data_IF_798750307181
#
_entry.id   IF_798750307181
#
_cell.length_a   1.000
_cell.length_b   1.000
_cell.length_c   1.000
_cell.angle_alpha   90.00
_cell.angle_beta   90.00
_cell.angle_gamma   90.00
#
_symmetry.space_group_name_H-M   'P 1'
#
loop_
_entity.id
_entity.type
_entity.pdbx_description
1 polymer ?
#
# COMPACT_ATOMS: atom_id res chain seq x y z
N UNK A 1 -9.75 33.16 -12.05
CA UNK A 1 -9.83 32.38 -13.60
C UNK A 1 -8.81 32.15 -14.13
N UNK A 2 -7.92 30.88 -14.23
CA UNK A 2 -6.82 30.67 -14.97
C UNK A 2 -6.69 29.08 -15.32
N UNK A 3 -7.11 28.52 -16.55
CA UNK A 3 -7.19 26.99 -16.63
C UNK A 3 -5.45 26.62 -17.28
N UNK A 4 -5.03 25.73 -16.34
CA UNK A 4 -3.98 25.05 -16.74
C UNK A 4 -3.87 24.27 -17.91
N UNK A 5 -3.08 24.21 -18.87
CA UNK A 5 -3.33 23.42 -20.46
C UNK A 5 -2.05 22.62 -20.08
N UNK A 6 -1.92 21.27 -19.45
CA UNK A 6 -1.34 20.48 -19.82
C UNK A 6 -0.73 20.24 -21.03
N UNK A 7 0.51 20.32 -21.02
CA UNK A 7 1.38 20.16 -22.18
C UNK A 7 1.66 18.58 -22.18
N UNK A 8 1.27 17.91 -23.44
CA UNK A 8 1.94 15.97 -23.63
C UNK A 8 2.69 15.96 -24.21
N UNK A 9 3.86 14.99 -23.28
CA UNK A 9 5.19 14.87 -23.58
C UNK A 9 4.51 13.16 -24.21
N UNK A 10 4.56 12.60 -26.03
CA UNK A 10 4.64 11.77 -26.17
C UNK A 10 5.92 11.15 -26.73
N UNK A 11 6.29 9.23 -25.56
CA UNK A 11 7.68 9.17 -26.00
C UNK A 11 6.88 7.77 -26.96
N UNK A 12 7.53 7.30 -27.94
CA UNK A 12 7.26 6.43 -28.85
C UNK A 12 8.08 5.67 -28.60
N UNK A 13 7.41 4.72 -28.17
CA UNK A 13 7.97 3.32 -27.81
C UNK A 13 8.01 2.49 -29.09
N UNK A 14 9.14 2.04 -29.32
CA UNK A 14 8.66 0.44 -31.16
C UNK A 14 8.30 -0.42 -30.18
N UNK A 15 7.27 -1.04 -30.86
CA UNK A 15 6.45 -2.25 -30.58
C UNK A 15 7.63 -3.42 -31.06
N UNK A 16 7.89 -4.44 -30.23
CA UNK A 16 8.65 -5.55 -30.85
C UNK A 16 7.62 -6.73 -30.45
N UNK A 17 7.24 -7.59 -31.15
CA UNK A 17 5.72 -8.38 -31.03
C UNK A 17 6.32 -9.70 -30.07
N UNK A 18 5.76 -9.67 -29.03
CA UNK A 18 5.24 -11.24 -27.29
C UNK A 18 4.01 -10.73 -27.92
N UNK A 19 3.56 -12.11 -27.15
CA UNK A 19 2.20 -11.91 -26.90
C UNK A 19 2.07 -11.49 -25.74
N UNK A 20 0.49 -10.64 -25.87
CA UNK A 20 -0.03 -10.30 -24.57
C UNK A 20 -0.69 -10.52 -23.89
N UNK A 21 -0.99 -11.97 -23.88
CA UNK A 21 -1.46 -12.87 -22.53
C UNK A 21 0.05 -13.43 -21.52
N UNK A 22 1.49 -13.77 -21.78
CA UNK A 22 2.60 -13.76 -21.58
C UNK A 22 3.09 -12.96 -20.74
N UNK A 23 2.34 -11.59 -20.75
CA UNK A 23 3.65 -11.06 -20.34
C UNK A 23 2.43 -9.88 -19.62
N UNK A 24 0.78 -10.60 -18.91
CA UNK A 24 0.25 -10.21 -18.30
C UNK A 24 0.67 -11.11 -16.54
N UNK A 25 1.17 -12.28 -16.43
CA UNK A 25 1.50 -13.03 -15.44
C UNK A 25 2.96 -12.69 -14.97
N UNK A 26 3.40 -11.95 -15.56
CA UNK A 26 4.57 -12.09 -15.26
C UNK A 26 5.27 -10.44 -13.72
N UNK A 27 4.07 -10.14 -13.67
CA UNK A 27 4.50 -8.39 -13.06
C UNK A 27 3.38 -7.99 -12.18
N UNK A 28 2.56 -9.17 -11.75
CA UNK A 28 1.58 -7.95 -10.30
C UNK A 28 2.36 -8.03 -9.69
N UNK A 29 2.35 -6.77 -8.69
CA UNK A 29 2.75 -6.51 -7.74
C UNK A 29 2.52 -6.93 -6.48
N UNK A 30 3.79 -7.46 -5.54
CA UNK A 30 3.61 -8.33 -4.35
C UNK A 30 4.11 -6.73 -3.17
N UNK A 31 3.12 -6.20 -2.80
CA UNK A 31 3.85 -5.43 -1.33
C UNK A 31 3.99 -5.89 -0.07
N UNK A 32 4.52 -5.73 0.75
CA UNK A 32 4.65 -6.21 1.87
C UNK A 32 4.97 -5.29 2.80
N UNK A 33 3.64 -5.44 3.35
CA UNK A 33 3.26 -4.18 5.04
C UNK A 33 4.26 -4.97 6.02
N UNK A 34 5.33 -4.29 6.38
CA UNK A 34 6.63 -5.07 7.70
C UNK A 34 5.60 -4.92 8.79
N UNK A 35 4.97 -3.71 9.52
CA UNK A 35 4.09 -4.11 10.43
C UNK A 35 2.90 -2.76 10.82
N UNK A 36 3.16 -2.30 11.68
CA UNK A 36 1.51 -1.54 12.41
C UNK A 36 1.55 -2.58 13.74
N UNK A 37 -0.13 -2.03 14.14
CA UNK A 37 -0.14 -1.81 15.40
C UNK A 37 -0.20 -3.84 16.06
N UNK A 38 0.16 -4.45 15.40
CA UNK A 38 -0.20 -6.11 15.56
C UNK A 38 0.15 -6.59 16.57
N UNK A 39 0.37 -6.82 17.83
CA UNK A 39 1.30 -7.68 18.80
C UNK A 39 1.63 -8.98 18.19
N UNK A 40 3.15 -9.28 17.61
CA UNK A 40 3.64 -10.41 17.01
C UNK A 40 5.30 -9.76 17.53
N UNK A 41 5.71 -10.88 17.76
CA UNK A 41 7.51 -10.72 18.43
C UNK A 41 8.13 -10.60 17.42
N UNK A 42 8.00 -11.05 16.00
CA UNK A 42 8.94 -10.49 14.77
C UNK A 42 8.03 -9.15 14.09
N UNK A 43 7.37 -8.73 14.79
CA UNK A 43 6.85 -6.60 14.04
C UNK A 43 7.56 -5.79 14.34
N UNK A 44 8.70 -5.66 13.77
CA UNK A 44 9.86 -4.40 13.51
C UNK A 44 9.28 -3.21 14.04
N UNK A 45 9.59 -2.05 15.38
CA UNK A 45 9.62 -1.44 15.33
C UNK A 45 10.71 0.05 15.76
N UNK A 46 11.85 -0.90 15.60
CA UNK A 46 13.05 -0.28 15.26
C UNK A 46 13.54 -0.19 13.97
N UNK A 47 14.01 1.09 13.58
CA UNK A 47 14.93 1.46 12.29
C UNK A 47 15.66 -0.01 11.71
N UNK A 48 16.03 -0.40 12.67
CA UNK A 48 17.31 -1.52 12.21
C UNK A 48 16.62 -2.50 12.48
N UNK A 49 15.15 -2.77 12.69
CA UNK A 49 14.48 -4.50 12.50
C UNK A 49 13.83 -3.97 11.32
N UNK A 50 13.48 -2.70 10.68
CA UNK A 50 12.77 -2.48 9.85
C UNK A 50 13.41 -3.10 8.69
N UNK A 51 14.81 -2.37 8.89
CA UNK A 51 15.71 -2.43 7.36
C UNK A 51 16.08 -3.77 7.38
N UNK A 52 15.82 -4.67 8.83
CA UNK A 52 16.32 -6.59 8.83
C UNK A 52 14.88 -7.14 8.28
N UNK A 53 13.78 -6.85 8.50
CA UNK A 53 12.56 -7.30 7.79
C UNK A 53 12.29 -6.77 6.68
N UNK A 54 12.57 -5.53 6.00
CA UNK A 54 12.88 -5.30 4.51
C UNK A 54 13.45 -6.56 4.23
N UNK A 55 14.99 -6.57 4.22
CA UNK A 55 15.54 -7.44 3.48
C UNK A 55 14.72 -9.06 3.11
N UNK A 56 14.30 -9.52 4.46
CA UNK A 56 14.09 -10.81 4.14
C UNK A 56 12.65 -10.28 3.47
N UNK A 57 11.79 -9.85 3.54
CA UNK A 57 10.32 -9.63 2.40
C UNK A 57 10.97 -9.35 1.21
N UNK A 58 12.20 -8.25 0.58
CA UNK A 58 12.58 -8.67 -0.93
C UNK A 58 13.44 -9.52 -1.08
N UNK A 59 13.70 -10.38 -0.46
CA UNK A 59 15.16 -11.66 -1.00
C UNK A 59 13.77 -12.33 -1.14
N UNK A 60 12.74 -12.63 -0.24
CA UNK A 60 11.32 -13.45 -0.75
C UNK A 60 10.13 -13.20 -1.25
N UNK A 61 10.38 -11.78 -2.36
CA UNK A 61 9.72 -11.68 -3.59
C UNK A 61 9.02 -10.35 -3.18
N UNK A 62 9.14 -9.30 -2.28
CA UNK A 62 8.46 -8.60 -2.36
C UNK A 62 8.61 -7.67 -3.34
N UNK A 63 8.34 -6.86 -3.92
CA UNK A 63 8.34 -5.57 -4.93
C UNK A 63 8.35 -4.23 -4.52
N UNK A 64 7.08 -3.49 -3.74
CA UNK A 64 7.04 -2.61 -2.87
C UNK A 64 7.29 -2.78 -1.23
N UNK A 65 7.22 -1.59 -0.44
CA UNK A 65 7.89 -1.71 1.09
C UNK A 65 6.35 -1.23 1.73
N UNK A 66 6.05 -1.17 2.40
CA UNK A 66 4.78 -0.72 3.29
C UNK A 66 5.12 -0.34 4.70
N UNK A 67 5.55 0.66 5.31
CA UNK A 67 5.63 0.30 6.63
C UNK A 67 5.52 1.49 7.91
N UNK A 68 5.15 1.61 8.92
CA UNK A 68 4.96 2.77 10.02
C UNK A 68 6.36 2.64 11.08
N UNK A 69 6.43 3.89 10.65
CA UNK A 69 7.38 4.48 11.66
C UNK A 69 7.09 4.75 13.55
N UNK A 70 7.80 4.41 14.09
CA UNK A 70 7.99 4.10 15.60
C UNK A 70 8.63 5.28 16.60
N UNK A 71 8.16 5.83 17.15
CA UNK A 71 8.43 7.06 18.04
C UNK A 71 9.69 5.96 19.28
N UNK A 72 10.97 6.35 20.35
CA UNK A 72 11.74 6.20 21.34
C UNK A 72 10.68 5.58 22.27
N UNK A 73 8.92 5.49 22.28
CA UNK A 73 8.08 5.06 23.24
C UNK A 73 7.42 3.70 22.79
N UNK A 74 7.35 3.55 21.49
CA UNK A 74 6.91 2.30 21.02
C UNK A 74 5.97 2.71 20.60
N UNK A 75 5.24 3.71 20.20
CA UNK A 75 3.91 4.29 19.28
C UNK A 75 4.72 4.54 17.86
N UNK A 76 3.33 4.03 17.42
CA UNK A 76 3.08 4.53 15.72
C UNK A 76 3.52 6.21 15.84
N UNK A 77 4.07 6.87 14.91
CA UNK A 77 4.36 8.20 14.69
C UNK A 77 4.75 8.94 13.30
N UNK A 78 4.01 10.10 12.85
CA UNK A 78 4.84 10.71 11.76
C UNK A 78 5.64 11.56 11.67
N UNK A 79 6.50 11.97 13.47
CA UNK A 79 7.63 12.63 13.01
C UNK A 79 8.33 12.93 12.15
N UNK A 80 8.81 13.47 12.02
CA UNK A 80 9.84 14.14 10.73
C UNK A 80 11.02 13.16 10.88
N UNK A 81 11.86 13.05 12.32
CA UNK A 81 13.08 12.17 12.67
C UNK A 81 12.52 10.90 12.87
N UNK A 82 11.24 10.13 13.08
CA UNK A 82 11.58 9.09 13.18
C UNK A 82 11.25 8.49 11.69
N UNK A 83 10.42 9.18 11.28
CA UNK A 83 10.19 9.41 9.58
C UNK A 83 11.37 8.92 8.92
N UNK A 84 12.37 9.94 8.92
CA UNK A 84 13.99 9.95 8.50
C UNK A 84 14.49 8.81 8.62
N UNK A 85 14.72 8.37 10.29
CA UNK A 85 15.15 7.46 10.33
C UNK A 85 14.82 5.57 9.94
N UNK A 86 13.87 5.58 10.07
CA UNK A 86 13.34 4.24 9.74
C UNK A 86 13.29 4.19 7.79
N UNK A 87 13.13 5.35 6.98
CA UNK A 87 13.43 5.45 5.10
C UNK A 87 14.76 5.37 4.88
N UNK A 88 15.47 5.72 5.87
CA UNK A 88 17.14 5.87 5.65
C UNK A 88 17.71 4.44 5.93
N UNK A 89 17.24 3.83 6.83
CA UNK A 89 17.56 2.32 7.47
C UNK A 89 16.81 1.50 5.94
N UNK A 90 16.01 1.34 6.20
CA UNK A 90 15.34 0.49 5.16
C UNK A 90 15.67 0.74 3.58
N UNK A 91 15.85 2.29 3.34
CA UNK A 91 16.12 2.43 1.91
C UNK A 91 18.08 2.15 1.30
N UNK A 92 18.77 2.01 2.94
CA UNK A 92 20.24 1.45 2.87
C UNK A 92 20.22 0.11 2.73
N UNK A 93 19.23 -0.53 3.13
CA UNK A 93 18.86 -2.03 3.50
C UNK A 93 18.67 -2.62 1.88
N UNK A 94 18.02 -1.99 1.35
CA UNK A 94 17.24 -2.53 0.04
C UNK A 94 17.14 -0.92 -0.89
N UNK A 95 18.43 -1.32 -1.59
CA UNK A 95 18.40 0.33 -2.52
C UNK A 95 17.52 -0.19 -3.44
N UNK A 96 16.87 0.53 -3.89
CA UNK A 96 15.47 0.81 -5.43
C UNK A 96 14.38 0.62 -5.00
N UNK A 97 14.19 -0.12 -4.05
CA UNK A 97 12.78 -0.78 -3.48
C UNK A 97 11.85 0.60 -3.19
N UNK A 98 10.95 0.48 -3.80
CA UNK A 98 9.92 1.31 -3.34
C UNK A 98 9.37 1.62 -2.24
N UNK A 99 9.42 2.72 -1.16
CA UNK A 99 8.83 2.40 -0.06
C UNK A 99 7.65 3.23 0.63
N UNK A 100 6.90 2.86 0.69
CA UNK A 100 5.63 3.90 1.05
C UNK A 100 5.45 3.75 3.00
N UNK A 101 4.77 4.78 3.16
CA UNK A 101 4.74 4.99 4.71
C UNK A 101 3.31 5.49 5.13
N UNK A 102 2.81 4.90 5.90
CA UNK A 102 1.36 5.45 6.63
C UNK A 102 1.20 6.56 6.99
N UNK A 103 -0.17 7.33 6.61
CA UNK A 103 -0.34 8.64 7.05
C UNK A 103 -2.11 8.54 7.88
N UNK A 104 -2.40 6.93 8.54
CA UNK A 104 -3.67 7.02 8.81
C UNK A 104 -3.88 7.72 9.70
N UNK A 105 -5.07 7.91 9.68
CA UNK A 105 -5.48 9.39 11.54
C UNK A 105 -5.67 8.16 12.34
N UNK A 106 -5.39 6.75 12.68
CA UNK A 106 -5.23 6.11 13.77
C UNK A 106 -4.01 6.70 14.51
N UNK A 107 -2.63 6.82 13.78
CA UNK A 107 -1.48 7.69 14.05
C UNK A 107 -1.80 8.96 14.60
N UNK A 108 -2.48 9.78 13.65
CA UNK A 108 -2.48 11.11 14.33
C UNK A 108 -3.93 11.57 13.57
N UNK A 109 -5.19 11.70 14.46
CA UNK A 109 -6.48 11.36 14.62
C UNK A 109 -6.64 13.26 14.10
N UNK A 110 -5.94 13.84 14.91
CA UNK A 110 -6.48 15.68 14.16
C UNK A 110 -5.82 16.27 12.65
N UNK A 111 -6.51 16.00 11.70
CA UNK A 111 -5.97 16.50 10.50
C UNK A 111 -5.08 17.45 9.69
N UNK A 112 -5.38 18.48 11.16
CA UNK A 112 -4.63 20.07 10.82
C UNK A 112 -3.27 19.56 11.81
N UNK A 113 -3.47 19.16 12.35
CA UNK A 113 -1.67 18.36 13.35
C UNK A 113 -1.16 17.30 12.11
N UNK A 114 -1.56 16.44 11.89
CA UNK A 114 -2.06 15.39 10.55
C UNK A 114 -0.93 15.77 9.24
N UNK A 115 -1.62 17.00 8.99
CA UNK A 115 -1.27 18.00 7.74
C UNK A 115 0.49 18.84 8.12
N UNK A 116 0.27 19.26 9.28
CA UNK A 116 1.91 20.04 9.23
C UNK A 116 3.14 19.01 10.05
N UNK A 117 2.27 17.52 10.72
CA UNK A 117 3.55 16.68 11.02
C UNK A 117 3.83 16.27 9.68
N UNK A 118 3.29 15.92 8.20
CA UNK A 118 3.63 15.79 7.23
C UNK A 118 4.08 16.46 6.34
N UNK A 119 3.85 17.93 6.63
CA UNK A 119 4.75 18.84 6.05
C UNK A 119 6.01 18.99 6.62
N UNK A 120 6.12 18.60 7.58
CA UNK A 120 7.60 18.87 8.70
C UNK A 120 8.61 17.88 7.75
N UNK A 121 8.43 16.64 7.11
CA UNK A 121 9.25 15.75 6.51
C UNK A 121 10.43 16.41 5.69
N UNK A 122 11.50 16.28 5.95
CA UNK A 122 12.56 16.39 5.29
C UNK A 122 13.17 15.37 4.61
N UNK A 123 12.82 13.88 4.50
CA UNK A 123 13.44 12.81 4.14
C UNK A 123 11.96 12.46 3.49
N UNK A 124 11.69 12.49 2.30
CA UNK A 124 10.38 12.09 1.63
C UNK A 124 10.45 10.14 1.16
N UNK A 125 9.02 9.37 1.85
CA UNK A 125 9.26 8.42 1.16
C UNK A 125 8.87 8.25 -0.34
N UNK A 126 9.06 7.34 -1.09
CA UNK A 126 8.93 7.10 -2.70
C UNK A 126 6.94 7.22 -2.70
N UNK A 127 6.43 6.57 -1.78
CA UNK A 127 5.05 6.69 -1.97
C UNK A 127 4.50 6.68 -0.52
N UNK A 128 3.54 7.28 -0.15
CA UNK A 128 2.26 7.32 0.80
C UNK A 128 1.03 6.07 0.81
N UNK A 129 0.63 5.39 1.67
CA UNK A 129 -0.63 4.92 1.60
C UNK A 129 -1.98 6.85 2.46
N UNK A 130 -2.42 7.17 1.67
CA UNK A 130 -3.74 8.04 1.90
C UNK A 130 -5.34 7.52 2.03
N UNK A 131 -5.27 6.82 3.11
CA UNK A 131 -7.25 6.47 3.30
C UNK A 131 -7.95 7.65 2.91
N UNK A 132 -9.04 7.30 1.66
CA UNK A 132 -9.69 8.29 1.45
C UNK A 132 -10.78 8.69 1.63
N UNK A 133 -11.37 7.94 2.93
CA UNK A 133 -12.53 8.05 3.90
C UNK A 133 -11.78 9.02 4.98
N UNK A 134 -10.73 9.76 5.19
CA UNK A 134 -10.43 10.25 6.53
C UNK A 134 -10.74 11.92 6.04
N UNK A 135 -10.92 12.40 7.61
CA UNK A 135 -10.71 14.12 7.04
C UNK A 135 -9.56 14.61 7.04
N UNK A 136 -9.61 15.53 5.90
CA UNK A 136 -8.46 16.61 5.19
C UNK A 136 -7.40 15.68 4.57
N UNK A 137 -8.12 14.36 4.34
CA UNK A 137 -7.26 13.50 3.24
C UNK A 137 -7.15 14.34 1.72
N UNK A 138 -7.61 15.20 1.55
CA UNK A 138 -7.09 15.80 -0.12
C UNK A 138 -6.14 16.95 0.09
N UNK A 139 -6.19 17.66 0.97
CA UNK A 139 -5.09 18.53 1.39
C UNK A 139 -3.91 17.55 1.67
N UNK A 140 -3.97 16.75 2.24
CA UNK A 140 -2.64 15.94 2.36
C UNK A 140 -2.50 15.71 1.57
N UNK A 141 -3.11 14.69 0.51
CA UNK A 141 -2.61 14.72 -1.08
C UNK A 141 -1.81 15.67 -1.61
N UNK A 142 -2.89 17.26 -1.95
CA UNK A 142 -2.10 17.68 -2.27
C UNK A 142 -0.50 18.13 -2.11
N UNK A 143 -0.65 18.36 -0.66
CA UNK A 143 0.87 18.25 -0.57
C UNK A 143 1.66 17.27 -0.74
N UNK A 144 1.51 15.93 -0.38
CA UNK A 144 2.31 15.33 -0.88
C UNK A 144 2.85 15.17 -2.08
N UNK A 145 1.55 15.09 -3.44
CA UNK A 145 2.09 15.45 -4.75
C UNK A 145 2.78 16.11 -4.68
N UNK A 146 3.01 17.34 -4.27
CA UNK A 146 3.45 18.67 -5.16
C UNK A 146 5.08 18.70 -4.35
N UNK A 147 5.30 17.60 -2.83
CA UNK A 147 6.42 17.23 -2.70
C UNK A 147 7.05 16.14 -3.81
N UNK A 148 6.19 15.80 -5.02
CA UNK A 148 6.98 14.02 -6.02
C UNK A 148 6.38 13.10 -5.06
N UNK A 149 5.67 12.96 -4.32
CA UNK A 149 5.88 11.93 -3.26
C UNK A 149 4.41 11.18 -4.11
N UNK A 150 4.66 9.59 -4.35
CA UNK A 150 3.07 9.14 -5.30
C UNK A 150 2.12 8.72 -3.70
N UNK A 151 0.88 8.88 -4.42
CA UNK A 151 0.12 8.30 -3.57
C UNK A 151 -0.50 7.15 -3.89
N UNK A 152 -0.81 5.89 -2.88
CA UNK A 152 -1.75 4.65 -2.64
C UNK A 152 -3.05 5.21 -2.25
N UNK A 153 -4.07 5.35 -2.71
CA UNK A 153 -5.30 5.50 -2.52
C UNK A 153 -5.69 4.72 -1.71
N UNK A 154 -6.20 4.36 0.00
CA UNK A 154 -6.52 3.51 0.85
C UNK A 154 -8.46 3.83 0.37
N UNK A 155 -8.99 2.68 0.45
CA UNK A 155 -10.08 2.05 0.48
C UNK A 155 -10.39 0.99 1.09
N UNK A 156 -11.17 1.30 2.81
CA UNK A 156 -11.34 0.52 3.29
C UNK A 156 -12.76 0.24 3.42
N UNK A 157 -13.75 1.33 2.96
CA UNK A 157 -14.92 0.80 2.74
C UNK A 157 -15.25 1.40 1.32
N UNK A 158 -16.39 0.89 1.28
CA UNK A 158 -17.87 1.69 0.29
C UNK A 158 -17.73 2.49 -0.26
N UNK A 159 -18.04 3.52 1.12
CA UNK A 159 -18.10 5.10 1.32
C UNK A 159 -16.98 5.65 0.90
N UNK A 160 -15.23 5.09 1.35
CA UNK A 160 -14.31 5.82 0.48
C UNK A 160 -14.14 5.68 -0.68
N UNK A 161 -14.64 4.46 -1.61
CA UNK A 161 -14.42 4.28 -2.87
C UNK A 161 -15.28 4.97 -3.31
N UNK A 162 -16.47 5.59 -2.83
CA UNK A 162 -17.57 6.45 -3.56
C UNK A 162 -16.66 8.25 -2.93
N UNK A 163 -16.26 8.12 -2.02
CA UNK A 163 -15.59 9.53 -1.83
C UNK A 163 -14.49 10.06 -2.87
N UNK A 164 -13.60 8.73 -3.02
CA UNK A 164 -12.82 9.03 -3.66
C UNK A 164 -13.16 8.99 -5.01
N UNK A 165 -13.84 8.61 -5.76
CA UNK A 165 -14.45 8.79 -6.99
C UNK A 165 -14.89 9.78 -7.43
N UNK A 166 -15.51 10.40 -6.34
CA UNK A 166 -15.98 11.51 -6.41
C UNK A 166 -15.56 12.96 -6.05
N UNK A 167 -13.91 12.89 -5.60
CA UNK A 167 -12.59 13.91 -5.41
C UNK A 167 -12.49 14.26 -6.77
N UNK A 168 -12.49 13.28 -7.85
CA UNK A 168 -11.30 13.29 -8.95
C UNK A 168 -10.06 13.40 -8.29
N UNK A 169 -9.19 12.81 -7.95
CA UNK A 169 -7.65 13.09 -7.33
C UNK A 169 -7.01 11.79 -8.13
N UNK A 170 -8.28 11.03 -8.66
CA UNK A 170 -7.11 9.59 -9.12
C UNK A 170 -6.07 9.42 -10.01
N UNK A 171 -6.17 10.48 -10.82
CA UNK A 171 -4.87 10.64 -11.76
C UNK A 171 -3.91 11.65 -11.49
N UNK A 172 -4.35 11.83 -10.20
CA UNK A 172 -2.53 12.38 -9.03
C UNK A 172 -2.20 10.98 -8.36
N UNK A 173 -2.93 9.60 -8.46
CA UNK A 173 -2.31 8.41 -7.54
C UNK A 173 -1.90 7.26 -8.37
N UNK A 174 -1.03 6.70 -7.86
CA UNK A 174 0.08 5.79 -8.57
C UNK A 174 -1.08 4.97 -8.73
N UNK A 175 -1.67 4.48 -7.52
CA UNK A 175 -2.40 2.95 -7.47
C UNK A 175 -3.87 3.47 -6.40
N UNK A 176 -4.93 2.27 -6.30
CA UNK A 176 -5.40 2.27 -5.58
C UNK A 176 -5.21 0.75 -4.67
N UNK A 177 -5.23 1.05 -3.12
CA UNK A 177 -5.18 0.29 -2.04
C UNK A 177 -6.56 -0.48 -2.06
N UNK A 178 -7.23 -1.57 -2.28
CA UNK A 178 -8.75 -2.10 -1.55
C UNK A 178 -8.33 -3.06 -0.69
N UNK A 179 -9.13 -2.39 0.51
CA UNK A 179 -8.64 -2.91 1.75
C UNK A 179 -10.13 -3.26 2.50
N UNK A 180 -10.71 -4.25 2.58
CA UNK A 180 -11.74 -4.28 3.31
C UNK A 180 -11.57 -5.07 4.87
N UNK A 181 -11.88 -4.72 5.56
CA UNK A 181 -11.65 -4.74 6.94
C UNK A 181 -12.60 -5.90 7.53
N UNK A 182 -13.32 -6.44 6.91
CA UNK A 182 -14.13 -7.60 7.35
C UNK A 182 -13.79 -9.00 7.57
N UNK A 183 -14.07 -9.26 9.04
CA UNK A 183 -13.20 -10.60 9.15
C UNK A 183 -13.42 -11.78 8.79
N UNK A 184 -14.86 -11.80 8.30
CA UNK A 184 -15.22 -12.81 7.99
C UNK A 184 -14.65 -12.87 5.98
N UNK A 185 -14.03 -14.25 5.61
CA UNK A 185 -13.56 -14.31 4.34
C UNK A 185 -14.27 -13.75 2.94
N UNK A 186 -15.80 -14.47 3.13
CA UNK A 186 -16.98 -14.39 2.27
C UNK A 186 -17.45 -12.83 2.23
N UNK A 187 -17.57 -11.48 3.30
CA UNK A 187 -17.87 -10.44 3.42
C UNK A 187 -16.67 -9.13 3.28
N UNK A 188 -15.32 -10.02 3.07
CA UNK A 188 -14.24 -9.27 3.28
C UNK A 188 -14.33 -9.42 1.16
N UNK A 189 -14.36 -10.97 0.58
CA UNK A 189 -14.13 -10.77 -0.69
C UNK A 189 -15.46 -9.94 -1.30
N UNK A 190 -16.85 -10.14 -0.93
CA UNK A 190 -17.70 -9.59 -1.03
C UNK A 190 -17.76 -7.88 -1.02
N UNK A 191 -16.91 -7.49 -0.48
CA UNK A 191 -16.73 -6.07 0.15
C UNK A 191 -15.81 -5.30 -1.24
N UNK A 192 -14.93 -6.49 -0.93
CA UNK A 192 -13.86 -5.58 -2.19
C UNK A 192 -14.20 -5.93 -3.72
N UNK A 193 -15.42 -6.94 -3.97
CA UNK A 193 -15.84 -7.06 -5.27
C UNK A 193 -17.19 -5.66 -5.48
N UNK A 194 -17.35 -4.77 -4.52
CA UNK A 194 -17.88 -3.86 -4.39
C UNK A 194 -17.14 -2.51 -5.01
N UNK A 195 -16.00 -2.65 -3.98
CA UNK A 195 -14.94 -1.43 -4.37
C UNK A 195 -14.54 -1.22 -5.67
N UNK A 196 -14.04 -2.55 -6.07
CA UNK A 196 -13.32 -2.66 -7.22
C UNK A 196 -14.68 -1.99 -8.50
N UNK A 197 -15.87 -2.30 -8.54
CA UNK A 197 -16.96 -2.08 -9.75
C UNK A 197 -17.11 -0.60 -9.24
N UNK A 198 -17.29 -0.14 -8.11
CA UNK A 198 -17.30 1.24 -8.01
C UNK A 198 -16.11 2.11 -8.86
N UNK A 199 -15.00 1.46 -8.10
CA UNK A 199 -13.88 2.54 -9.34
C UNK A 199 -14.18 2.16 -11.07
N UNK A 200 -14.27 1.31 -11.12
CA UNK A 200 -14.75 0.83 -12.47
C UNK A 200 -15.86 1.64 -13.34
N UNK A 201 -16.94 2.11 -12.54
CA UNK A 201 -18.35 2.57 -12.96
C UNK A 201 -17.74 4.26 -13.08
N UNK A 202 -16.61 4.32 -11.91
CA UNK A 202 -16.13 5.71 -11.58
C UNK A 202 -14.99 6.05 -12.90
N UNK A 203 -14.82 5.19 -13.51
CA UNK A 203 -13.79 5.20 -14.67
C UNK A 203 -12.59 5.41 -13.83
N UNK A 204 -11.87 4.94 -12.89
CA UNK A 204 -11.11 4.84 -12.58
C UNK A 204 -10.14 3.82 -12.66
N UNK A 205 -9.07 4.26 -13.58
CA UNK A 205 -8.08 2.93 -14.18
C UNK A 205 -6.87 2.75 -13.67
N UNK A 206 -6.64 3.10 -12.48
CA UNK A 206 -5.12 2.83 -11.54
C UNK A 206 -5.02 1.19 -11.89
N UNK A 207 -3.81 0.86 -11.24
CA UNK A 207 -3.35 -0.18 -10.42
C UNK A 207 -3.57 -0.52 -9.49
N UNK A 208 -4.55 -1.99 -9.29
CA UNK A 208 -4.92 -1.76 -8.02
C UNK A 208 -3.92 -3.50 -7.31
N UNK A 209 -3.94 -2.93 -5.58
CA UNK A 209 -3.45 -3.74 -5.15
C UNK A 209 -4.25 -3.90 -4.11
N UNK A 210 -4.54 -5.53 -3.82
CA UNK A 210 -5.96 -5.92 -2.92
C UNK A 210 -5.12 -6.53 -1.83
N UNK A 211 -5.62 -6.45 -0.29
CA UNK A 211 -5.24 -6.99 0.95
C UNK A 211 -6.39 -7.16 1.57
N UNK A 212 -6.44 -7.80 2.72
CA UNK A 212 -7.79 -7.57 3.68
C UNK A 212 -7.19 -7.58 5.44
N UNK A 213 -7.84 -7.66 6.11
CA UNK A 213 -7.52 -7.70 7.73
C UNK A 213 -7.57 -9.16 7.96
N UNK A 214 -6.61 -9.50 8.65
CA UNK A 214 -6.76 -11.01 9.27
C UNK A 214 -6.30 -12.44 8.51
N UNK A 215 -7.10 -13.19 8.77
CA UNK A 215 -7.00 -14.23 7.77
C UNK A 215 -7.85 -14.22 6.33
N UNK A 216 -8.93 -13.66 6.64
CA UNK A 216 -9.42 -13.01 5.49
C UNK A 216 -8.88 -12.40 4.50
N UNK A 217 -7.74 -11.81 4.78
CA UNK A 217 -6.71 -11.50 3.70
C UNK A 217 -6.67 -12.32 2.99
N UNK A 218 -6.22 -13.56 3.07
CA UNK A 218 -5.80 -14.65 1.91
C UNK A 218 -7.10 -14.77 0.74
N UNK A 219 -8.72 -14.81 1.36
CA UNK A 219 -9.32 -14.81 0.63
C UNK A 219 -9.69 -13.55 -0.70
N UNK A 220 -9.54 -12.35 0.05
CA UNK A 220 -9.24 -11.23 -0.84
C UNK A 220 -8.06 -11.24 -1.85
N UNK A 221 -6.28 -11.40 -1.52
CA UNK A 221 -5.61 -11.82 -2.13
C UNK A 221 -5.99 -12.95 -3.50
N UNK A 222 -6.10 -13.87 -2.86
CA UNK A 222 -7.06 -15.02 -4.01
C UNK A 222 -7.66 -14.36 -4.89
N UNK A 223 -9.00 -13.97 -4.80
CA UNK A 223 -9.47 -12.94 -5.47
C UNK A 223 -8.85 -11.52 -6.42
N UNK A 224 -8.00 -11.52 -6.13
CA UNK A 224 -7.16 -10.07 -6.61
C UNK A 224 -6.37 -10.34 -7.93
N UNK A 225 -5.46 -12.03 -7.31
CA UNK A 225 -4.85 -12.69 -8.35
C UNK A 225 -5.92 -13.38 -9.68
N UNK A 226 -7.05 -13.50 -9.15
CA UNK A 226 -7.59 -13.99 -10.29
C UNK A 226 -8.31 -13.20 -11.07
N UNK A 227 -8.50 -11.97 -10.77
CA UNK A 227 -8.69 -10.75 -11.40
C UNK A 227 -7.44 -10.16 -12.22
N UNK A 228 -6.24 -10.48 -11.46
CA UNK A 228 -4.96 -9.84 -12.72
C UNK A 228 -4.41 -8.92 -11.31
N UNK A 229 -5.03 -8.19 -10.20
CA UNK A 229 -4.45 -7.29 -9.65
C UNK A 229 -3.07 -7.77 -8.95
N UNK A 230 -2.75 -6.66 -8.38
CA UNK A 230 -1.46 -6.82 -6.93
C UNK A 230 -2.32 -7.38 -6.08
N UNK A 231 -1.39 -8.05 -5.25
CA UNK A 231 -1.58 -8.22 -3.84
C UNK A 231 -0.72 -7.75 -2.89
N UNK A 232 -0.97 -7.13 -1.78
CA UNK A 232 -0.10 -6.64 -0.36
C UNK A 232 -0.33 -8.11 0.79
N UNK A 233 0.74 -8.07 1.53
CA UNK A 233 0.54 -8.96 2.79
C UNK A 233 1.49 -8.73 3.94
N UNK A 234 1.71 -9.00 5.04
CA UNK A 234 2.57 -8.90 6.00
C UNK A 234 1.89 -8.73 7.22
N UNK A 235 2.74 -8.67 8.42
CA UNK A 235 2.49 -8.43 9.93
C UNK A 235 1.47 -7.53 10.31
N UNK A 236 1.42 -6.55 9.42
CA UNK A 236 0.13 -5.38 9.49
C UNK A 236 -1.01 -5.95 9.26
N UNK A 237 -1.28 -6.72 7.72
CA UNK A 237 -2.12 -7.28 7.67
C UNK A 237 -2.61 -8.27 7.78
N UNK A 238 -2.07 -9.13 8.39
CA UNK A 238 -2.30 -10.89 8.98
C UNK A 238 -1.13 -11.35 9.73
N UNK A 239 -1.55 -11.98 10.90
CA UNK A 239 -0.51 -12.93 11.66
C UNK A 239 -0.35 -14.23 11.19
N UNK A 240 -1.92 -14.82 9.91
CA UNK A 240 -2.07 -16.03 9.55
C UNK A 240 -1.64 -16.45 8.16
N UNK A 241 -0.84 -17.61 8.15
CA UNK A 241 -0.37 -18.40 6.78
C UNK A 241 -2.32 -18.69 6.15
N UNK A 242 -2.03 -19.31 4.79
CA UNK A 242 -3.42 -19.48 4.48
C UNK A 242 -3.77 -20.74 4.72
N UNK A 243 -2.87 -21.37 5.70
CA UNK A 243 -3.48 -23.07 6.34
C UNK A 243 -3.58 -22.84 7.68
N UNK A 244 -4.08 -21.11 7.81
CA UNK A 244 -4.34 -20.72 9.35
C UNK A 244 -3.22 -21.07 10.64
N UNK A 245 -2.26 -21.09 10.55
CA UNK A 245 -1.15 -21.68 11.10
C UNK A 245 -0.31 -20.09 11.32
N UNK A 246 0.25 -19.54 12.58
CA UNK A 246 1.12 -18.14 13.01
C UNK A 246 2.08 -18.04 12.27
N UNK A 247 2.29 -17.32 11.51
CA UNK A 247 3.65 -17.37 10.73
C UNK A 247 4.56 -16.64 11.89
N UNK A 248 5.69 -17.22 11.12
CA UNK A 248 6.86 -16.78 11.94
C UNK A 248 7.61 -15.21 11.82
N UNK A 249 7.20 -14.26 10.58
CA UNK A 249 7.35 -13.15 10.43
C UNK A 249 6.97 -12.90 8.83
N UNK A 250 7.22 -11.35 8.42
CA UNK A 250 7.55 -10.96 6.85
C UNK A 250 7.93 -12.29 6.00
N UNK A 251 8.81 -12.55 5.92
CA UNK A 251 9.14 -13.43 4.89
C UNK A 251 8.31 -14.48 4.52
N UNK A 252 8.01 -15.48 5.55
CA UNK A 252 7.30 -16.89 5.43
C UNK A 252 5.41 -15.96 4.67
N UNK A 253 5.12 -15.08 5.16
CA UNK A 253 4.12 -14.21 4.61
C UNK A 253 4.11 -13.89 3.36
N UNK A 254 5.05 -13.01 2.76
CA UNK A 254 5.68 -12.39 1.80
C UNK A 254 5.94 -14.25 0.48
N UNK A 255 6.69 -14.98 0.91
CA UNK A 255 6.79 -16.44 0.30
C UNK A 255 5.47 -17.04 -0.19
N UNK A 256 4.69 -17.14 0.65
CA UNK A 256 3.29 -17.77 0.54
C UNK A 256 1.90 -17.13 -0.46
N UNK A 257 2.43 -15.45 -0.21
CA UNK A 257 1.91 -14.69 -1.18
C UNK A 257 2.37 -14.77 -2.58
N UNK A 258 3.62 -15.08 -3.14
CA UNK A 258 4.90 -14.85 -3.82
C UNK A 258 4.07 -16.46 -4.92
N UNK A 259 3.65 -17.74 -3.73
CA UNK A 259 3.26 -18.93 -4.23
C UNK A 259 2.21 -18.90 -4.59
N UNK A 260 0.99 -18.32 -4.47
CA UNK A 260 -0.12 -17.56 -4.67
C UNK A 260 0.09 -16.73 -6.49
N UNK A 261 0.65 -15.90 -6.43
CA UNK A 261 0.71 -14.87 -7.33
C UNK A 261 1.12 -16.17 -8.78
N UNK A 262 2.09 -17.06 -8.50
CA UNK A 262 2.84 -17.94 -9.29
C UNK A 262 1.46 -19.07 -10.07
N UNK A 263 0.58 -19.18 -8.91
CA UNK A 263 -0.43 -20.13 -9.37
C UNK A 263 -1.46 -19.66 -10.20
N UNK A 264 -1.86 -18.28 -9.62
CA UNK A 264 -2.65 -17.68 -10.97
C UNK A 264 -2.62 -16.65 -11.99
N UNK A 265 -0.96 -17.35 -11.94
CA UNK A 265 -0.46 -16.73 -14.00
C UNK A 265 -1.17 -17.84 -15.12
#
# INVERSE_FOLDING_TARGET
MGRIRARGLRLKIKSGGISRSSLKSANRLLQAALNGDRDHPATPRTPEELAAEAREAVATGARSLHLHPYDDHGRETLEAGSCAAALRAVRAACPGVPVSLSTSADIEPDPERRLALVASWVVLPHLVTANQGEEGILELCELLVAGGVGIEAGLLSLDDAHAFVASGIAPCCVRALVEPLDPDSHDAVAHAEAIERTLAEGGVRLEQVHHGDGIASWAVNRRAVARGHGIRTGLEDTLYLPDGRVASGNGELVVAARELLARGG
#
